data_IF_828691192782
#
_entry.id   IF_828691192782
#
_cell.length_a   1.000
_cell.length_b   1.000
_cell.length_c   1.000
_cell.angle_alpha   90.00
_cell.angle_beta   90.00
_cell.angle_gamma   90.00
#
_symmetry.space_group_name_H-M   'P 1'
#
loop_
_entity.id
_entity.type
_entity.pdbx_description
1 polymer ?
#
# COMPACT_ATOMS: atom_id res chain seq x y z
N UNK A 1 8.42 3.39 -12.85
CA UNK A 1 8.01 2.22 -11.97
C UNK A 1 6.97 1.08 -12.23
N UNK A 2 7.30 0.16 -12.96
CA UNK A 2 6.32 -0.46 -13.79
C UNK A 2 5.82 -1.77 -12.26
N UNK A 3 4.68 -2.26 -12.87
CA UNK A 3 3.88 -2.64 -11.82
C UNK A 3 3.38 -1.76 -10.35
N UNK A 4 3.26 -0.69 -10.50
CA UNK A 4 2.33 0.47 -9.25
C UNK A 4 1.03 0.52 -10.15
N UNK A 5 0.07 0.25 -9.10
CA UNK A 5 -1.50 0.96 -9.85
C UNK A 5 -1.40 2.24 -9.69
N UNK A 6 -0.98 2.99 -9.07
CA UNK A 6 -1.04 4.05 -9.01
C UNK A 6 -0.30 4.77 -10.24
N UNK A 7 -0.98 5.11 -10.87
CA UNK A 7 -1.01 6.14 -12.58
C UNK A 7 -0.05 7.19 -12.30
N UNK A 8 -0.17 7.77 -11.02
CA UNK A 8 0.82 8.80 -10.76
C UNK A 8 1.86 8.79 -9.98
N UNK A 9 2.82 7.20 -9.61
CA UNK A 9 3.46 6.93 -9.12
C UNK A 9 5.01 7.63 -10.33
N UNK A 10 4.69 7.13 -11.73
CA UNK A 10 6.15 7.71 -12.25
C UNK A 10 6.41 9.30 -12.41
N UNK A 11 4.87 9.95 -12.10
CA UNK A 11 5.48 11.77 -11.89
C UNK A 11 6.35 11.87 -10.56
N UNK A 12 5.65 10.97 -9.38
CA UNK A 12 6.16 11.08 -8.08
C UNK A 12 7.38 11.24 -8.12
N UNK A 13 8.00 10.15 -8.76
CA UNK A 13 9.73 9.91 -8.52
C UNK A 13 10.24 10.67 -9.80
N UNK A 14 9.57 11.49 -10.75
CA UNK A 14 9.90 12.13 -11.43
C UNK A 14 10.57 13.92 -10.55
N UNK A 15 9.17 13.78 -9.64
CA UNK A 15 9.36 15.40 -8.55
C UNK A 15 10.45 14.90 -7.40
N UNK A 16 11.16 13.60 -7.73
CA UNK A 16 12.05 13.41 -6.26
C UNK A 16 11.68 13.36 -4.91
N UNK A 17 10.60 12.97 -5.01
CA UNK A 17 9.84 13.35 -3.79
C UNK A 17 10.48 12.36 -2.86
N UNK A 18 10.91 11.47 -2.78
CA UNK A 18 11.47 10.20 -2.17
C UNK A 18 12.67 10.55 -1.85
N UNK A 19 13.37 11.22 -1.81
CA UNK A 19 14.65 11.69 -2.17
C UNK A 19 14.86 12.22 -0.80
N UNK A 20 15.90 11.71 0.00
CA UNK A 20 16.43 11.99 1.08
C UNK A 20 14.86 11.85 2.26
N UNK A 21 14.43 10.17 1.80
CA UNK A 21 13.33 9.95 2.85
C UNK A 21 14.27 8.79 3.18
N UNK A 22 14.50 8.54 4.39
CA UNK A 22 15.48 7.56 5.22
C UNK A 22 14.48 6.71 6.06
N UNK A 23 13.31 7.53 6.47
CA UNK A 23 12.40 6.69 7.33
C UNK A 23 11.25 6.84 7.33
N UNK A 24 10.22 6.12 8.01
CA UNK A 24 8.95 6.96 7.77
C UNK A 24 8.56 8.36 8.59
N UNK A 25 9.41 8.95 9.93
CA UNK A 25 9.35 9.91 10.03
C UNK A 25 9.07 10.80 9.35
N UNK A 26 10.68 10.95 8.39
CA UNK A 26 11.06 11.81 7.34
C UNK A 26 9.85 11.76 6.21
N UNK A 27 9.61 10.69 5.60
CA UNK A 27 7.82 10.83 5.26
C UNK A 27 6.77 11.85 4.91
N UNK A 28 6.49 11.58 6.75
CA UNK A 28 5.45 11.91 7.34
C UNK A 28 5.31 13.86 7.43
N UNK A 29 6.75 13.75 7.86
CA UNK A 29 7.15 15.60 7.65
C UNK A 29 6.65 16.05 6.11
N UNK A 30 7.66 14.91 5.20
CA UNK A 30 7.78 16.07 3.90
C UNK A 30 6.22 16.16 3.47
N UNK A 31 5.28 14.64 3.41
CA UNK A 31 3.88 15.24 2.96
C UNK A 31 3.28 16.21 3.79
N UNK A 32 3.31 16.31 4.84
CA UNK A 32 2.58 17.03 5.67
C UNK A 32 2.66 18.69 5.41
N UNK A 33 3.99 18.97 4.52
CA UNK A 33 4.66 20.21 3.69
C UNK A 33 3.86 20.85 2.95
N UNK A 34 2.44 20.21 2.34
CA UNK A 34 1.68 20.28 1.41
C UNK A 34 1.80 20.18 0.06
N UNK A 35 2.34 18.92 0.07
CA UNK A 35 2.50 18.49 -1.57
C UNK A 35 1.13 18.36 -2.15
N UNK A 36 1.35 19.29 -3.19
CA UNK A 36 0.05 19.13 -4.13
C UNK A 36 0.70 18.45 -5.21
N UNK A 37 -0.20 17.38 -6.09
CA UNK A 37 -0.05 17.37 -7.27
C UNK A 37 -1.41 16.69 -8.23
N UNK A 38 -0.66 17.23 -9.83
CA UNK A 38 -1.99 17.26 -10.43
C UNK A 38 -3.28 17.83 -9.81
N UNK A 39 -3.63 18.91 -9.28
CA UNK A 39 -4.72 19.69 -9.19
C UNK A 39 -6.03 18.32 -8.30
N UNK A 40 -4.96 17.47 -7.99
CA UNK A 40 -5.73 16.30 -7.09
C UNK A 40 -6.29 16.71 -5.65
N UNK A 41 -7.01 16.09 -5.31
CA UNK A 41 -7.15 16.69 -3.19
C UNK A 41 -5.83 16.39 -2.70
N UNK A 42 -5.56 16.95 -1.78
CA UNK A 42 -4.58 16.40 -0.68
C UNK A 42 -4.76 15.32 -0.19
N UNK A 43 -5.69 14.97 0.50
CA UNK A 43 -5.92 13.79 1.06
C UNK A 43 -5.97 12.59 0.31
N UNK A 44 -6.29 12.49 -1.26
CA UNK A 44 -5.65 11.53 -2.50
C UNK A 44 -4.71 11.22 -2.38
N UNK A 45 -3.86 12.58 -3.05
CA UNK A 45 -2.63 12.67 -2.92
C UNK A 45 -1.65 12.11 -2.00
N UNK A 46 -1.83 12.24 -1.05
CA UNK A 46 -1.13 11.95 0.37
C UNK A 46 -1.30 10.06 0.44
N UNK A 47 -2.56 9.28 0.25
CA UNK A 47 -2.99 8.60 0.24
C UNK A 47 -1.97 7.45 -0.84
N UNK A 48 -2.16 8.29 -1.78
CA UNK A 48 -1.77 7.38 -3.56
C UNK A 48 0.05 7.22 -2.94
N UNK A 49 0.36 8.59 -2.44
CA UNK A 49 1.87 8.48 -2.26
C UNK A 49 2.34 7.47 -1.05
N UNK A 50 1.60 7.33 -0.40
CA UNK A 50 1.69 6.43 0.85
C UNK A 50 1.81 4.84 0.11
N UNK A 51 0.86 4.35 -0.62
CA UNK A 51 0.96 3.43 -1.24
C UNK A 51 1.88 2.96 -1.86
N UNK A 52 2.58 3.81 -2.72
CA UNK A 52 4.07 3.90 -3.33
C UNK A 52 4.86 3.90 -2.25
N UNK A 53 4.87 4.85 -1.29
CA UNK A 53 6.02 4.37 -0.42
C UNK A 53 6.03 2.38 0.31
N UNK A 54 4.74 2.26 0.66
CA UNK A 54 4.48 0.72 1.19
C UNK A 54 4.74 -0.11 0.56
N UNK A 55 4.77 0.05 -0.58
CA UNK A 55 5.61 -0.65 -2.09
C UNK A 55 6.54 -1.09 -1.78
N UNK A 56 7.43 0.15 -1.92
CA UNK A 56 9.02 0.10 -1.61
C UNK A 56 9.40 -0.49 -0.32
N UNK A 57 9.02 -0.03 0.37
CA UNK A 57 9.16 -0.44 1.90
C UNK A 57 9.03 -1.76 2.01
N UNK A 58 7.91 -2.64 1.37
CA UNK A 58 8.08 -3.99 1.16
C UNK A 58 9.41 -4.35 0.59
N UNK A 59 8.88 -4.09 -0.37
CA UNK A 59 10.13 -4.61 -1.49
C UNK A 59 11.65 -4.75 -1.34
N UNK A 60 12.21 -3.33 -0.37
CA UNK A 60 13.17 -3.40 0.10
C UNK A 60 13.59 -3.61 1.37
N UNK A 61 12.90 -3.97 2.47
CA UNK A 61 13.15 -4.19 3.86
C UNK A 61 13.09 -5.71 3.87
N UNK A 62 14.73 -6.10 3.94
CA UNK A 62 14.94 -7.63 3.92
C UNK A 62 14.13 -8.70 5.46
N UNK A 63 13.40 -8.05 5.89
CA UNK A 63 12.97 -8.16 7.17
C UNK A 63 11.45 -9.32 6.71
N UNK A 64 11.07 -8.85 5.39
CA UNK A 64 9.70 -9.62 4.71
C UNK A 64 10.19 -10.75 3.73
N UNK A 65 11.58 -10.37 3.23
CA UNK A 65 12.28 -11.68 2.21
C UNK A 65 11.25 -11.36 1.08
N UNK A 66 10.88 -10.30 0.47
CA UNK A 66 9.77 -10.47 -0.55
C UNK A 66 10.69 -10.87 -2.01
N UNK A 67 9.66 -11.00 -2.92
CA UNK A 67 10.66 -11.52 -4.21
C UNK A 67 9.67 -10.88 -5.44
N UNK A 68 8.62 -10.42 -4.82
CA UNK A 68 8.35 -9.28 -5.65
C UNK A 68 6.67 -9.19 -4.61
N UNK A 69 6.69 -7.35 -5.28
CA UNK A 69 5.03 -7.06 -5.12
C UNK A 69 4.40 -6.50 -6.25
N UNK A 70 3.04 -6.91 -5.83
CA UNK A 70 2.17 -6.92 -7.06
C UNK A 70 0.93 -5.94 -6.29
N UNK A 71 0.67 -4.36 -6.88
CA UNK A 71 -0.19 -3.61 -6.43
C UNK A 71 -1.34 -3.93 -7.02
N UNK A 72 -2.57 -4.39 -6.35
CA UNK A 72 -3.48 -4.15 -6.84
C UNK A 72 -3.80 -3.94 -8.19
N UNK A 73 -4.68 -4.66 -8.76
CA UNK A 73 -4.92 -4.38 -10.56
C UNK A 73 -3.93 -4.91 -11.35
N UNK A 74 -2.29 -5.35 -10.71
CA UNK A 74 -1.39 -5.85 -11.12
C UNK A 74 -1.14 -7.31 -10.79
N UNK A 75 -1.73 -7.93 -10.10
CA UNK A 75 -1.87 -9.39 -9.11
C UNK A 75 -1.94 -10.33 -10.60
N UNK A 76 -0.65 -11.40 -10.64
CA UNK A 76 -0.92 -12.48 -11.76
C UNK A 76 -2.11 -13.23 -11.39
N UNK A 77 -2.53 -13.60 -12.35
CA UNK A 77 -3.91 -14.75 -12.88
C UNK A 77 -3.65 -15.89 -11.65
N UNK A 78 -2.66 -16.67 -11.79
CA UNK A 78 -2.23 -18.09 -11.16
C UNK A 78 -2.13 -17.18 -9.60
N UNK A 79 -2.09 -16.17 -8.86
CA UNK A 79 -1.92 -15.64 -7.81
C UNK A 79 -3.41 -14.94 -7.38
N UNK A 80 -4.07 -14.46 -8.26
CA UNK A 80 -5.41 -14.28 -7.69
C UNK A 80 -6.33 -15.69 -7.66
N UNK A 81 -6.24 -16.42 -8.60
CA UNK A 81 -6.75 -17.84 -8.39
C UNK A 81 -6.32 -18.72 -6.91
N UNK A 82 -4.90 -18.41 -6.33
CA UNK A 82 -4.44 -19.23 -5.32
C UNK A 82 -5.23 -18.39 -4.06
N UNK A 83 -5.43 -17.65 -4.06
CA UNK A 83 -5.91 -16.13 -3.54
C UNK A 83 -7.47 -15.95 -3.13
N UNK A 84 -8.07 -16.72 -3.79
CA UNK A 84 -9.28 -16.04 -4.32
C UNK A 84 -9.79 -14.78 -4.61
N UNK A 85 -9.21 -14.08 -4.59
CA UNK A 85 -8.77 -12.74 -5.28
C UNK A 85 -9.74 -12.55 -6.79
N UNK A 86 -11.12 -11.68 -7.14
CA UNK A 86 -11.62 -11.58 -8.17
C UNK A 86 -10.86 -10.03 -8.74
N UNK A 87 -11.08 -9.86 -10.21
CA UNK A 87 -10.38 -8.74 -10.44
C UNK A 87 -10.77 -8.12 -9.74
N UNK A 88 -12.06 -7.32 -9.76
CA UNK A 88 -12.63 -6.15 -9.41
C UNK A 88 -12.21 -5.82 -7.59
N UNK A 89 -12.05 -7.03 -6.89
CA UNK A 89 -12.20 -7.43 -5.10
C UNK A 89 -10.88 -5.73 -5.45
N UNK A 90 -12.03 -5.24 -4.09
CA UNK A 90 -11.20 -4.26 -3.33
C UNK A 90 -11.68 -3.57 -2.02
N UNK A 91 -10.16 -3.44 -1.78
CA UNK A 91 -10.03 -3.76 -0.08
C UNK A 91 -8.77 -4.41 0.24
N UNK A 92 -7.95 -4.29 -0.53
CA UNK A 92 -6.52 -4.69 -0.25
C UNK A 92 -5.94 -3.95 -1.25
N UNK A 93 -4.79 -3.03 -1.23
CA UNK A 93 -4.24 -2.85 -1.81
C UNK A 93 -2.65 -3.36 -2.76
N UNK A 94 -2.82 -4.43 -2.62
CA UNK A 94 -1.54 -5.25 -3.18
C UNK A 94 -1.07 -6.97 -2.53
N UNK A 95 -1.02 -7.62 -3.25
CA UNK A 95 -0.17 -8.74 -2.56
C UNK A 95 1.29 -8.90 -3.37
N UNK A 96 2.24 -9.55 -1.84
CA UNK A 96 3.78 -9.91 -2.24
C UNK A 96 3.65 -11.23 -2.00
N UNK A 97 4.99 -11.69 -2.81
CA UNK A 97 4.89 -12.97 -2.85
C UNK A 97 6.14 -13.18 -2.14
N UNK A 98 7.07 -14.22 -1.34
CA UNK A 98 8.39 -14.37 -0.55
C UNK A 98 8.80 -15.16 -1.01
N UNK A 99 10.14 -15.30 -0.89
CA UNK A 99 11.24 -15.75 -1.65
C UNK A 99 11.03 -17.15 -1.22
N UNK A 100 10.61 -17.79 -0.25
CA UNK A 100 9.45 -19.31 -0.05
C UNK A 100 8.78 -19.22 -0.91
N UNK A 101 8.02 -18.34 -1.37
CA UNK A 101 6.63 -18.49 -2.52
C UNK A 101 5.12 -18.51 -1.77
N UNK A 102 5.82 -18.06 -0.62
CA UNK A 102 3.90 -17.56 0.30
C UNK A 102 3.46 -16.58 0.03
N UNK A 103 2.15 -16.59 -0.07
CA UNK A 103 1.30 -15.06 -0.67
C UNK A 103 0.76 -14.75 0.61
N UNK A 104 1.27 -12.96 0.83
CA UNK A 104 0.67 -12.22 1.67
C UNK A 104 0.12 -11.13 1.01
N UNK A 105 -1.34 -10.23 1.65
CA UNK A 105 -1.88 -9.69 1.01
C UNK A 105 -1.42 -8.34 2.18
N UNK A 106 -1.37 -7.06 1.53
CA UNK A 106 -0.84 -6.21 2.03
C UNK A 106 -2.40 -4.77 2.13
N UNK A 107 -2.60 -3.98 2.95
CA UNK A 107 -3.36 -3.15 2.91
C UNK A 107 -2.73 -1.81 3.52
N UNK A 108 -2.34 -0.46 3.01
CA UNK A 108 -2.20 0.55 3.35
C UNK A 108 -3.25 1.60 4.09
N UNK A 109 -3.44 2.52 5.10
CA UNK A 109 -3.64 3.41 5.23
C UNK A 109 -3.00 4.79 5.97
N UNK A 110 -2.97 5.64 5.09
CA UNK A 110 -2.61 6.87 5.75
C UNK A 110 -3.46 7.51 6.28
N UNK A 111 -3.24 8.15 8.12
CA UNK A 111 -4.17 8.80 8.56
C UNK A 111 -3.68 9.80 9.69
N UNK A 112 -3.85 10.97 9.52
CA UNK A 112 -3.25 11.46 10.93
C UNK A 112 -3.25 11.05 11.89
N UNK A 113 -2.52 12.01 13.13
CA UNK A 113 -2.18 11.24 14.04
C UNK A 113 -3.11 11.00 14.98
N UNK A 114 -4.59 11.59 15.06
CA UNK A 114 -5.92 11.88 15.78
C UNK A 114 -6.76 10.86 15.21
N UNK A 115 -6.45 9.95 14.04
CA UNK A 115 -8.16 9.47 12.90
C UNK A 115 -7.28 8.53 13.53
N UNK A 116 -8.55 7.55 14.00
CA UNK A 116 -8.95 5.94 14.02
C UNK A 116 -8.67 5.46 12.84
N UNK A 117 -8.23 3.89 13.21
CA UNK A 117 -8.47 3.05 11.95
C UNK A 117 -10.19 2.25 12.15
N UNK A 118 -11.05 2.31 11.15
CA UNK A 118 -11.96 2.01 11.26
C UNK A 118 -12.43 0.41 11.13
N UNK A 119 -13.08 -0.25 11.65
CA UNK A 119 -13.21 -1.95 11.30
C UNK A 119 -14.44 -1.80 10.69
N UNK A 120 -15.75 -1.23 10.01
CA UNK A 120 -16.38 -1.32 9.26
C UNK A 120 -16.70 -0.36 8.37
N UNK A 121 -17.27 -0.02 7.59
CA UNK A 121 -17.41 0.59 6.32
C UNK A 121 -16.55 0.22 5.02
N UNK A 122 -16.81 1.31 3.88
CA UNK A 122 -15.84 0.89 2.50
C UNK A 122 -14.51 0.90 3.06
N UNK A 123 -14.18 1.91 3.93
CA UNK A 123 -12.47 1.72 4.04
C UNK A 123 -12.52 1.02 5.33
N UNK A 124 -13.24 0.28 5.53
CA UNK A 124 -12.80 -0.19 7.19
C UNK A 124 -11.70 -1.53 7.04
N UNK A 125 -11.23 -2.05 7.98
CA UNK A 125 -10.10 -3.24 7.99
C UNK A 125 -11.16 -4.40 7.77
N UNK A 126 -12.11 -4.71 8.01
CA UNK A 126 -13.27 -5.86 8.08
C UNK A 126 -13.50 -6.40 6.86
N UNK A 127 -13.04 -5.42 5.74
CA UNK A 127 -13.12 -5.38 4.19
C UNK A 127 -11.30 -6.56 3.75
N UNK A 128 -10.66 -5.40 4.03
CA UNK A 128 -9.50 -6.50 3.92
C UNK A 128 -9.25 -7.67 4.64
N UNK A 129 -9.93 -7.61 6.03
CA UNK A 129 -10.03 -9.20 6.12
C UNK A 129 -10.41 -9.79 5.61
N UNK A 130 -11.25 -9.90 5.33
CA UNK A 130 -12.60 -10.94 4.56
C UNK A 130 -12.00 -11.11 2.68
N UNK A 131 -11.75 -10.03 2.44
CA UNK A 131 -11.11 -10.33 1.12
C UNK A 131 -9.68 -11.29 1.31
N UNK A 132 -8.84 -11.18 2.19
CA UNK A 132 -7.58 -11.71 2.46
C UNK A 132 -7.67 -13.26 3.20
N UNK A 133 -8.67 -13.42 2.81
CA UNK A 133 -9.13 -15.02 3.68
C UNK A 133 -7.83 -16.30 3.50
N UNK A 134 -7.52 -16.29 2.34
CA UNK A 134 -6.46 -17.26 2.04
C UNK A 134 -5.08 -16.92 1.91
N UNK A 135 -4.71 -15.93 2.29
CA UNK A 135 -3.42 -15.17 2.34
C UNK A 135 -2.77 -15.91 3.62
N UNK A 136 -2.27 -15.93 3.89
CA UNK A 136 -0.38 -16.72 4.73
C UNK A 136 -0.41 -15.38 5.69
N UNK A 137 0.18 -14.18 5.18
CA UNK A 137 -0.36 -12.75 5.92
C UNK A 137 -1.27 -11.63 5.93
N UNK A 138 -1.62 -11.32 6.38
CA UNK A 138 -2.55 -10.33 6.22
C UNK A 138 -1.52 -9.22 6.86
N UNK A 139 -0.91 -7.74 6.20
CA UNK A 139 -0.16 -7.45 6.81
C UNK A 139 -1.04 -5.93 6.33
N UNK A 140 -1.34 -5.32 7.33
CA UNK A 140 -1.59 -3.79 7.32
C UNK A 140 -0.36 -2.54 7.92
N UNK A 141 -0.56 -1.66 7.09
CA UNK A 141 0.41 -1.11 7.28
C UNK A 141 -0.07 0.28 7.01
N UNK A 142 0.26 0.99 8.32
CA UNK A 142 -0.57 2.01 8.49
C UNK A 142 0.20 3.19 9.39
N UNK A 143 -0.04 5.09 9.06
CA UNK A 143 0.16 5.78 9.83
C UNK A 143 -0.11 5.90 11.46
N UNK A 144 -1.25 5.58 11.65
CA UNK A 144 -1.88 5.26 12.85
C UNK A 144 -2.07 4.21 13.72
N UNK A 145 -1.73 4.24 15.15
CA UNK A 145 -2.33 3.25 15.63
C UNK A 145 -3.32 2.69 16.99
N UNK A 146 -4.18 3.82 16.25
CA UNK A 146 -5.47 3.73 17.12
C UNK A 146 -6.25 3.30 16.30
N UNK A 147 -6.89 2.01 17.04
CA UNK A 147 -8.24 1.18 16.41
C UNK A 147 -9.50 1.30 17.30
#
# INVERSE_FOLDING_TARGET
MQGSKNKYAYEIIKAKFFDNIKNIDDFIKKINKGFNFNNRGIEKTKGDIFEIFCEAYLKTNPEYQVKEVYPQGYVPIYIRNKLKLNFQDKGYDGVYETINGELNTYQSKFRSKDEQLTWQGKNGLSSFIGVSEKAHIRHLLATSNKV
#
